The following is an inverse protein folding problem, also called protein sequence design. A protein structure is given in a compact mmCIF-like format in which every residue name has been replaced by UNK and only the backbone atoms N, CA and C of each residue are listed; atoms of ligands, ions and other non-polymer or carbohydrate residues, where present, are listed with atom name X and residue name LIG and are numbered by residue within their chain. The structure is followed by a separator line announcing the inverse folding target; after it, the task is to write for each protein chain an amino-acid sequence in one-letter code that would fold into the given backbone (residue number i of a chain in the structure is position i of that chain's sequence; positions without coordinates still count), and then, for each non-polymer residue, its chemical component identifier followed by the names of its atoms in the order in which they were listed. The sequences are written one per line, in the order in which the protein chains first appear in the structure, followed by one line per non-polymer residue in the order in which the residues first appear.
data_IF_730354897202
#
_entry.id   IF_730354897202
#
_cell.length_a   1.000
_cell.length_b   1.000
_cell.length_c   1.000
_cell.angle_alpha   90.00
_cell.angle_beta   90.00
_cell.angle_gamma   90.00
#
_symmetry.space_group_name_H-M   'P 1'
#
loop_
_entity.id
_entity.type
_entity.pdbx_description
1 polymer ?
#
# COMPACT_ATOMS: atom_id res chain seq x y z
N UNK A 1 -22.88 -19.41 82.12
CA UNK A 1 -23.10 -18.25 81.03
C UNK A 1 -21.98 -18.23 79.27
N UNK A 2 -22.44 -18.43 78.49
CA UNK A 2 -21.87 -18.75 77.33
C UNK A 2 -21.99 -17.42 76.69
N UNK A 3 -21.10 -16.84 75.92
CA UNK A 3 -20.84 -15.20 75.08
C UNK A 3 -22.13 -15.22 74.08
N UNK A 4 -22.45 -14.16 73.41
CA UNK A 4 -23.20 -14.26 72.25
C UNK A 4 -21.93 -14.61 71.35
N UNK A 5 -22.48 -14.87 69.58
CA UNK A 5 -22.32 -14.79 68.64
C UNK A 5 -22.09 -14.04 68.01
N UNK A 6 -21.00 -13.70 67.46
CA UNK A 6 -20.86 -12.70 66.28
C UNK A 6 -21.51 -12.90 64.97
N UNK A 7 -21.89 -12.14 64.12
CA UNK A 7 -22.65 -12.12 62.90
C UNK A 7 -22.03 -12.15 61.47
N UNK A 8 -22.03 -13.04 60.80
CA UNK A 8 -21.42 -13.10 59.31
C UNK A 8 -20.69 -12.05 58.57
N UNK A 9 -19.77 -11.13 58.27
CA UNK A 9 -19.59 -10.45 57.34
C UNK A 9 -19.58 -10.60 56.00
N UNK A 10 -21.00 -10.26 55.24
CA UNK A 10 -21.47 -10.63 54.10
C UNK A 10 -19.98 -10.46 53.01
N UNK A 11 -19.64 -11.22 52.49
CA UNK A 11 -18.15 -10.56 51.45
C UNK A 11 -18.81 -10.13 49.99
N UNK A 12 -18.26 -8.68 50.07
CA UNK A 12 -18.82 -7.69 48.51
C UNK A 12 -18.08 -8.24 47.90
N UNK A 13 -18.48 -9.10 46.72
CA UNK A 13 -17.44 -9.38 45.16
C UNK A 13 -17.66 -8.22 44.46
N UNK A 14 -16.34 -7.58 44.68
CA UNK A 14 -16.28 -6.43 43.71
C UNK A 14 -15.22 -7.35 42.32
N UNK A 15 -15.10 -7.86 41.90
CA UNK A 15 -14.25 -8.34 41.01
C UNK A 15 -15.23 -9.02 39.36
N UNK A 16 -15.63 -7.69 38.51
CA UNK A 16 -15.54 -8.30 37.12
C UNK A 16 -16.00 -6.69 35.78
N UNK A 17 -15.63 -5.61 36.84
CA UNK A 17 -16.34 -4.56 35.58
C UNK A 17 -14.72 -3.94 34.91
N UNK A 18 -13.77 -4.50 34.52
CA UNK A 18 -12.86 -3.70 34.50
C UNK A 18 -12.05 -4.87 32.67
N UNK A 19 -12.34 -5.62 32.75
CA UNK A 19 -11.83 -6.75 31.52
C UNK A 19 -12.64 -6.46 30.29
N UNK A 20 -14.11 -5.62 30.25
CA UNK A 20 -14.73 -5.30 29.01
C UNK A 20 -13.83 -4.41 28.25
N UNK A 21 -13.82 -3.48 28.90
CA UNK A 21 -13.33 -1.97 28.22
C UNK A 21 -11.88 -1.70 27.55
N UNK A 22 -11.30 -2.71 28.04
CA UNK A 22 -9.82 -2.82 27.65
C UNK A 22 -10.31 -3.22 26.21
N UNK A 23 -10.82 -4.46 25.77
CA UNK A 23 -10.81 -5.33 24.51
C UNK A 23 -11.20 -4.26 23.47
N UNK A 24 -12.11 -3.05 23.69
CA UNK A 24 -12.91 -2.02 22.55
C UNK A 24 -11.75 -1.29 22.12
N UNK A 25 -11.07 -1.06 22.68
CA UNK A 25 -9.76 0.56 22.87
C UNK A 25 -9.09 -0.18 21.21
N UNK A 26 -8.60 -1.79 22.10
CA UNK A 26 -7.95 -2.56 20.22
C UNK A 26 -7.78 -2.36 19.04
N UNK A 27 -9.79 -2.44 18.96
CA UNK A 27 -10.69 -2.55 17.39
C UNK A 27 -10.33 -1.24 16.89
N UNK A 28 -10.26 -0.44 18.09
CA UNK A 28 -10.85 0.82 17.22
C UNK A 28 -9.31 1.77 16.48
N UNK A 29 -7.53 1.39 16.62
CA UNK A 29 -6.54 1.50 16.58
C UNK A 29 -6.35 0.73 15.25
N UNK A 30 -6.85 -0.49 14.43
CA UNK A 30 -6.77 -0.96 13.75
C UNK A 30 -7.60 -0.81 12.36
N UNK A 31 -8.48 -0.17 12.63
CA UNK A 31 -9.54 0.72 11.76
C UNK A 31 -8.51 2.27 10.97
N UNK A 32 -7.98 2.49 11.65
CA UNK A 32 -7.38 4.26 11.79
C UNK A 32 -6.23 3.68 10.87
N UNK A 33 -5.51 2.77 10.63
CA UNK A 33 -4.21 2.50 9.89
C UNK A 33 -4.68 2.42 8.75
N UNK A 34 -4.26 3.35 7.53
CA UNK A 34 -4.78 3.53 6.05
C UNK A 34 -3.64 2.16 5.32
N UNK A 35 -4.28 1.13 4.51
CA UNK A 35 -3.41 0.49 3.89
C UNK A 35 -2.18 0.98 3.22
N UNK A 36 -1.53 -0.04 2.86
CA UNK A 36 0.10 0.65 2.27
C UNK A 36 0.23 1.46 1.13
N UNK A 37 -1.42 1.33 0.52
CA UNK A 37 -1.56 2.47 -0.59
C UNK A 37 -1.68 3.59 -0.04
N UNK A 38 -2.89 3.85 0.40
CA UNK A 38 -3.33 5.00 1.70
C UNK A 38 -1.84 6.09 2.22
N UNK A 39 -1.15 5.06 2.75
CA UNK A 39 -0.35 5.14 3.51
C UNK A 39 1.44 5.88 2.17
N UNK A 40 1.30 5.00 1.87
CA UNK A 40 2.62 5.23 0.50
C UNK A 40 1.98 6.65 -0.19
N UNK A 41 0.53 7.26 -0.69
CA UNK A 41 0.29 7.80 -1.30
C UNK A 41 0.21 8.87 -0.96
N UNK A 42 0.23 9.32 0.43
CA UNK A 42 -0.13 10.37 1.42
C UNK A 42 1.87 10.73 1.78
N UNK A 43 2.30 9.57 1.84
CA UNK A 43 3.97 10.17 2.21
C UNK A 43 4.71 10.36 0.80
N UNK A 44 4.32 10.29 -0.36
CA UNK A 44 5.29 11.03 -1.68
C UNK A 44 4.11 11.85 -2.65
N UNK A 45 3.06 12.04 -2.02
CA UNK A 45 1.88 12.58 -2.38
C UNK A 45 1.47 12.34 -3.57
N UNK A 46 1.19 10.84 -4.13
CA UNK A 46 0.71 10.70 -4.97
C UNK A 46 -0.95 9.91 -4.86
N UNK A 47 -1.79 10.35 -6.28
CA UNK A 47 -2.66 9.11 -5.91
C UNK A 47 -2.85 8.27 -5.79
N UNK A 48 -3.61 7.26 -4.42
CA UNK A 48 -3.34 6.10 -4.33
C UNK A 48 -4.83 5.25 -4.87
N UNK A 49 -5.16 5.59 -5.40
CA UNK A 49 -6.04 4.90 -6.52
C UNK A 49 -5.42 4.70 -7.64
N UNK A 50 -4.13 5.88 -8.46
CA UNK A 50 -4.00 5.51 -9.66
C UNK A 50 -2.77 4.81 -9.07
N UNK A 51 -1.91 4.12 -7.76
CA UNK A 51 -1.08 3.59 -7.63
C UNK A 51 -1.73 2.18 -7.52
N UNK A 52 -2.64 1.74 -7.11
CA UNK A 52 -3.90 0.77 -7.11
C UNK A 52 -4.49 0.43 -8.51
N UNK A 53 -4.18 1.11 -9.42
CA UNK A 53 -4.54 0.80 -11.13
C UNK A 53 -3.78 0.76 -11.36
N UNK A 54 -2.25 0.62 -11.28
CA UNK A 54 -1.12 0.32 -11.77
C UNK A 54 -0.28 -0.77 -10.77
N UNK A 55 -0.44 -1.11 -10.48
CA UNK A 55 -0.53 -2.35 -9.07
C UNK A 55 -1.13 -3.39 -10.23
N UNK A 56 -2.78 -3.09 -10.33
CA UNK A 56 -3.53 -3.74 -10.67
C UNK A 56 -2.79 -4.27 -12.10
N UNK A 57 -2.61 -3.42 -13.05
CA UNK A 57 -2.16 -3.34 -14.23
C UNK A 57 -0.81 -4.43 -14.71
N UNK A 58 -0.04 -4.18 -13.62
CA UNK A 58 1.04 -5.00 -13.59
C UNK A 58 1.00 -6.59 -13.34
N UNK A 59 0.23 -6.74 -12.21
CA UNK A 59 0.39 -8.07 -11.88
C UNK A 59 -0.75 -8.49 -11.16
N UNK A 60 -1.75 -7.87 -11.00
CA UNK A 60 -2.97 -7.85 -10.91
C UNK A 60 -3.15 -8.55 -9.02
N UNK A 61 -1.98 -6.97 -8.48
CA UNK A 61 -1.73 -7.54 -7.23
C UNK A 61 -0.89 -8.40 -6.73
N UNK A 62 -0.06 -9.05 -7.58
CA UNK A 62 0.67 -10.06 -6.49
C UNK A 62 2.36 -10.26 -6.24
N UNK A 63 2.29 -10.08 -5.32
CA UNK A 63 3.73 -9.24 -4.33
C UNK A 63 4.49 -10.41 -4.83
N UNK A 64 4.30 -12.11 -5.52
CA UNK A 64 5.45 -12.35 -5.50
C UNK A 64 5.79 -12.74 -7.01
N UNK A 65 5.33 -11.96 -7.95
CA UNK A 65 5.60 -11.51 -9.24
C UNK A 65 6.70 -11.78 -10.30
N UNK A 66 7.25 -12.03 -10.74
CA UNK A 66 8.64 -12.04 -11.44
C UNK A 66 8.59 -12.24 -13.03
N UNK A 67 8.86 -10.87 -13.50
CA UNK A 67 9.16 -11.26 -14.81
C UNK A 67 10.62 -11.02 -15.47
N UNK A 68 10.74 -11.66 -16.31
CA UNK A 68 12.26 -11.48 -17.32
C UNK A 68 11.59 -10.84 -18.43
N UNK A 69 12.80 -9.28 -18.63
CA UNK A 69 12.62 -8.68 -19.78
C UNK A 69 13.41 -9.66 -21.11
N UNK A 70 13.62 -9.05 -22.36
CA UNK A 70 13.82 -9.48 -23.44
C UNK A 70 15.61 -8.99 -23.32
N UNK A 71 15.94 -7.79 -22.92
CA UNK A 71 17.15 -7.27 -22.33
C UNK A 71 17.84 -7.79 -21.21
N UNK A 72 17.37 -8.79 -21.14
CA UNK A 72 17.68 -9.49 -19.49
C UNK A 72 17.51 -9.02 -18.54
N UNK A 73 16.63 -7.86 -18.30
CA UNK A 73 16.42 -7.05 -16.68
C UNK A 73 15.26 -7.91 -16.17
N UNK A 74 14.89 -7.72 -14.80
CA UNK A 74 14.10 -8.30 -14.08
C UNK A 74 12.72 -7.24 -13.24
N UNK A 75 11.86 -7.33 -13.32
CA UNK A 75 10.72 -7.08 -12.56
C UNK A 75 10.46 -7.55 -11.59
N UNK A 76 10.05 -7.20 -10.41
CA UNK A 76 9.88 -7.54 -9.25
C UNK A 76 8.54 -7.23 -8.83
N UNK A 77 7.83 -7.88 -8.05
CA UNK A 77 7.15 -7.65 -7.00
C UNK A 77 5.25 -7.31 -7.71
N UNK A 78 4.40 -6.83 -6.76
CA UNK A 78 2.99 -6.15 -7.36
C UNK A 78 2.95 -5.65 -8.17
N UNK A 79 3.68 -4.31 -8.18
CA UNK A 79 4.00 -3.13 -9.01
C UNK A 79 5.26 -3.41 -10.03
N UNK A 80 5.89 -4.21 -10.35
CA UNK A 80 6.67 -4.57 -11.28
C UNK A 80 8.24 -3.97 -11.84
N UNK A 81 8.53 -3.67 -10.16
CA UNK A 81 9.96 -2.63 -9.97
C UNK A 81 11.03 -3.82 -10.95
N UNK A 82 11.40 -2.60 -11.67
CA UNK A 82 13.01 -3.06 -12.52
C UNK A 82 13.72 -2.96 -11.93
N UNK A 83 14.81 -4.01 -12.38
CA UNK A 83 16.00 -4.19 -11.81
C UNK A 83 17.10 -2.90 -12.19
N UNK A 84 16.91 -2.11 -12.82
CA UNK A 84 17.64 -0.82 -13.12
C UNK A 84 17.57 0.26 -11.74
N UNK A 85 16.51 -0.29 -11.21
CA UNK A 85 16.50 0.68 -10.09
C UNK A 85 17.33 -0.11 -8.66
N UNK A 86 17.79 -1.31 -8.97
CA UNK A 86 17.87 -2.20 -7.38
C UNK A 86 19.04 -1.63 -6.95
N UNK A 87 20.25 -1.14 -8.10
CA UNK A 87 21.26 -0.26 -7.55
C UNK A 87 20.92 0.87 -6.45
N UNK A 88 20.65 1.90 -6.91
CA UNK A 88 19.67 3.03 -6.72
C UNK A 88 18.98 2.57 -4.84
N UNK A 89 17.49 1.50 -5.37
CA UNK A 89 17.18 1.13 -4.15
C UNK A 89 18.05 0.65 -2.67
N UNK A 90 19.15 -0.61 -2.93
CA UNK A 90 20.14 -1.11 -2.16
C UNK A 90 20.35 0.42 -1.02
N UNK A 91 20.85 1.51 -1.81
CA UNK A 91 21.51 2.83 -1.53
C UNK A 91 20.83 3.73 -0.19
N UNK A 92 19.20 2.86 -0.83
CA UNK A 92 18.06 3.59 0.38
C UNK A 92 17.87 2.69 1.32
N UNK A 93 18.31 1.50 1.30
CA UNK A 93 18.32 0.47 2.68
C UNK A 93 16.82 -0.88 1.89
N UNK A 94 17.03 -0.47 0.15
CA UNK A 94 15.85 -1.42 0.29
C UNK A 94 16.45 -2.52 -0.78
N UNK A 95 16.64 -3.74 -0.26
CA UNK A 95 17.56 -4.58 -0.94
C UNK A 95 16.43 -5.31 -1.82
N UNK A 96 17.49 -5.84 -3.27
CA UNK A 96 16.18 -6.73 -3.95
C UNK A 96 15.00 -7.60 -3.53
N UNK A 97 15.01 -8.54 -2.61
CA UNK A 97 14.99 -9.11 -1.64
C UNK A 97 13.45 -8.47 -0.73
N UNK A 98 13.29 -7.55 -0.33
CA UNK A 98 12.43 -6.51 0.16
C UNK A 98 11.26 -6.28 -1.27
N UNK A 99 11.57 -6.65 -1.95
CA UNK A 99 10.48 -5.79 -3.34
C UNK A 99 9.28 -6.86 -3.40
N UNK A 100 9.55 -8.42 -2.70
CA UNK A 100 8.59 -9.58 -2.53
C UNK A 100 7.47 -8.61 -1.39
N UNK A 101 8.02 -7.87 -0.96
CA UNK A 101 6.93 -7.37 0.63
C UNK A 101 5.94 -6.79 -0.76
N UNK A 102 4.85 -6.58 0.12
CA UNK A 102 3.63 -6.13 -0.89
C UNK A 102 3.87 -4.49 -0.29
N UNK A 103 4.05 -4.08 0.87
CA UNK A 103 4.06 -2.66 1.54
C UNK A 103 5.24 -2.07 1.10
N UNK A 104 6.47 -2.73 1.07
CA UNK A 104 7.89 -1.98 0.32
C UNK A 104 7.95 -1.93 -1.07
N UNK A 105 6.78 -2.65 -1.77
CA UNK A 105 6.82 -2.88 -3.14
C UNK A 105 6.47 -1.55 -3.52
N UNK A 106 4.71 -1.29 -2.81
CA UNK A 106 3.80 -0.47 -3.23
C UNK A 106 4.86 1.32 -3.02
N UNK A 107 5.10 1.25 -1.88
CA UNK A 107 6.25 2.58 -1.21
C UNK A 107 7.15 2.47 -2.49
N UNK A 108 8.12 1.82 -2.89
CA UNK A 108 9.00 1.88 -4.30
C UNK A 108 8.09 2.26 -5.46
N UNK A 109 6.80 1.68 -5.33
CA UNK A 109 6.03 2.16 -6.42
C UNK A 109 5.67 3.22 -6.51
N UNK A 110 5.26 3.92 -5.51
CA UNK A 110 4.73 5.51 -5.24
C UNK A 110 5.84 6.58 -5.29
N UNK A 111 7.13 6.45 -4.96
CA UNK A 111 8.51 7.23 -4.96
C UNK A 111 9.10 7.23 -6.53
N UNK A 112 8.93 5.78 -6.96
CA UNK A 112 9.25 5.86 -8.69
C UNK A 112 7.55 7.00 -9.75
N UNK A 113 6.73 7.18 -9.18
CA UNK A 113 5.50 7.52 -9.85
C UNK A 113 5.92 9.35 -9.77
N UNK A 114 6.61 9.14 -7.93
CA UNK A 114 6.33 10.84 -7.96
C UNK A 114 7.55 11.21 -8.59
N UNK A 115 8.76 10.59 -8.79
CA UNK A 115 9.62 10.82 -10.16
C UNK A 115 9.40 11.44 -11.37
N UNK A 116 8.36 10.61 -11.61
CA UNK A 116 7.88 10.94 -13.06
C UNK A 116 6.75 12.34 -12.71
N UNK A 117 6.19 12.34 -11.61
CA UNK A 117 5.73 13.45 -11.28
C UNK A 117 6.44 14.36 -11.49
N UNK A 118 7.08 14.90 -10.92
CA UNK A 118 8.81 16.11 -10.52
C UNK A 118 8.74 16.36 -12.06
N UNK A 119 8.52 15.17 -13.03
CA UNK A 119 9.61 15.80 -14.47
C UNK A 119 8.30 15.90 -15.08
N UNK A 120 7.19 15.45 -15.17
CA UNK A 120 6.01 15.94 -15.98
C UNK A 120 4.73 16.53 -15.38
N UNK A 121 4.46 16.74 -14.03
CA UNK A 121 3.64 17.42 -13.73
C UNK A 121 2.61 16.11 -13.13
N UNK A 122 1.40 16.64 -12.61
CA UNK A 122 0.37 15.52 -12.44
C UNK A 122 -0.13 15.30 -13.71
N UNK A 123 0.13 14.48 -14.17
CA UNK A 123 -0.81 14.45 -15.65
C UNK A 123 -1.03 12.68 -16.08
N UNK A 124 -1.20 12.62 -17.27
CA UNK A 124 -1.00 11.35 -17.19
C UNK A 124 -0.17 10.95 -18.51
N UNK A 125 0.89 11.40 -18.83
CA UNK A 125 2.12 11.58 -19.24
C UNK A 125 3.22 10.98 -18.15
N UNK A 126 2.95 11.56 -16.92
CA UNK A 126 3.54 11.01 -15.61
C UNK A 126 2.95 9.73 -15.52
N UNK A 127 1.58 9.09 -15.41
CA UNK A 127 1.68 7.99 -15.29
C UNK A 127 2.08 6.93 -16.76
N UNK A 128 1.50 7.41 -17.72
CA UNK A 128 2.43 6.86 -18.64
C UNK A 128 3.97 6.38 -18.53
N UNK A 129 5.23 7.25 -17.61
CA UNK A 129 6.37 7.26 -18.33
C UNK A 129 6.50 6.73 -17.20
N UNK A 130 5.61 5.92 -15.78
CA UNK A 130 5.89 5.51 -14.82
C UNK A 130 6.43 3.84 -15.63
N UNK A 131 6.23 3.71 -16.79
CA UNK A 131 6.22 2.15 -17.62
C UNK A 131 7.56 2.99 -18.50
N UNK A 132 7.44 3.83 -19.60
CA UNK A 132 7.96 3.95 -20.50
C UNK A 132 8.41 5.86 -20.57
N UNK A 133 9.52 6.00 -20.87
CA UNK A 133 9.48 7.53 -21.62
C UNK A 133 9.24 7.35 -22.98
N UNK A 134 9.14 6.39 -23.55
CA UNK A 134 9.23 6.59 -25.01
C UNK A 134 7.77 6.78 -25.53
N UNK A 135 7.37 8.23 -26.27
CA UNK A 135 5.92 8.15 -26.12
C UNK A 135 5.11 7.39 -26.32
N UNK A 136 4.85 6.35 -27.44
CA UNK A 136 3.75 5.01 -28.16
C UNK A 136 4.08 4.43 -26.90
N UNK A 137 4.81 4.03 -26.74
CA UNK A 137 4.81 3.21 -24.85
C UNK A 137 4.00 3.91 -23.91
N UNK A 138 4.37 4.87 -23.22
CA UNK A 138 4.52 5.84 -22.42
C UNK A 138 2.56 6.66 -22.38
N UNK A 139 2.13 6.47 -23.53
CA UNK A 139 0.97 6.80 -23.85
C UNK A 139 -0.10 5.62 -24.27
N UNK A 140 0.22 4.74 -24.92
CA UNK A 140 -0.53 3.08 -24.50
C UNK A 140 -0.40 2.88 -23.25
N UNK A 141 0.58 2.97 -22.27
CA UNK A 141 0.61 2.61 -20.98
C UNK A 141 -0.80 3.46 -19.93
N UNK A 142 -0.86 4.93 -20.09
CA UNK A 142 -1.56 5.88 -19.56
C UNK A 142 -3.53 5.58 -20.34
N UNK A 143 -3.29 5.31 -20.99
CA UNK A 143 -4.92 4.46 -21.55
C UNK A 143 -4.98 3.19 -20.77
N UNK A 144 -4.18 2.42 -20.48
CA UNK A 144 -4.58 1.19 -20.00
C UNK A 144 -5.04 1.54 -18.89
N UNK A 145 -4.40 2.54 -17.78
CA UNK A 145 -4.59 2.70 -15.91
C UNK A 145 -5.55 3.29 -16.27
N UNK A 146 -5.99 4.57 -17.51
CA UNK A 146 -7.59 4.85 -17.59
C UNK A 146 -8.67 4.00 -17.71
N UNK A 147 -8.74 2.83 -18.64
CA UNK A 147 -9.23 1.91 -18.94
C UNK A 147 -9.25 0.79 -17.48
N UNK A 148 -8.66 0.84 -16.54
CA UNK A 148 -8.57 -0.02 -15.36
C UNK A 148 -9.68 1.04 -14.47
N UNK A 149 -8.89 2.83 -14.32
CA UNK A 149 -10.11 3.59 -13.36
C UNK A 149 -11.41 3.49 -13.93
N UNK A 150 -11.65 3.69 -15.07
CA UNK A 150 -12.93 3.60 -15.69
C UNK A 150 -13.63 2.25 -15.59
N UNK A 151 -13.16 1.05 -15.68
CA UNK A 151 -13.98 -0.18 -15.02
C UNK A 151 -14.09 -0.14 -13.46
N UNK A 152 -13.55 0.71 -12.89
CA UNK A 152 -13.26 0.74 -11.38
C UNK A 152 -15.04 2.06 -11.02
N UNK A 153 -15.11 2.51 -11.71
CA UNK A 153 -16.02 3.75 -12.03
C UNK A 153 -15.03 5.19 -10.87
N UNK A 154 -13.94 5.22 -10.72
CA UNK A 154 -13.05 5.99 -10.99
C UNK A 154 -12.75 7.40 -11.74
N UNK A 155 -13.21 6.63 -12.92
CA UNK A 155 -12.77 7.66 -13.81
C UNK A 155 -13.94 8.09 -14.66
N UNK A 156 -14.63 8.59 -15.34
CA UNK A 156 -15.61 8.89 -16.54
C UNK A 156 -15.10 9.05 -18.03
N UNK A 157 -15.55 7.90 -18.51
CA UNK A 157 -14.86 7.95 -19.79
C UNK A 157 -15.06 9.26 -20.20
N UNK A 158 -13.77 9.17 -21.45
CA UNK A 158 -13.32 10.16 -22.30
C UNK A 158 -12.57 11.62 -21.22
N UNK A 159 -12.10 11.28 -19.87
CA UNK A 159 -11.96 11.96 -18.94
C UNK A 159 -9.80 11.81 -19.27
#
# INVERSE_FOLDING_TARGET
MRPPGRPPVSGLRWVHAGAALALCLSSLAALAAGDCFEQAGAYQGVNPTVLRAIVWFESKGDPRAVHRNADGSVDIGQAQINSIHFGTLARYGVPRHALTDACVNIYVAAWLLKQKMVKHGNTWRAIGAYHSETPAQRDAYARSIQRVLVTWGELKPGQ
#
